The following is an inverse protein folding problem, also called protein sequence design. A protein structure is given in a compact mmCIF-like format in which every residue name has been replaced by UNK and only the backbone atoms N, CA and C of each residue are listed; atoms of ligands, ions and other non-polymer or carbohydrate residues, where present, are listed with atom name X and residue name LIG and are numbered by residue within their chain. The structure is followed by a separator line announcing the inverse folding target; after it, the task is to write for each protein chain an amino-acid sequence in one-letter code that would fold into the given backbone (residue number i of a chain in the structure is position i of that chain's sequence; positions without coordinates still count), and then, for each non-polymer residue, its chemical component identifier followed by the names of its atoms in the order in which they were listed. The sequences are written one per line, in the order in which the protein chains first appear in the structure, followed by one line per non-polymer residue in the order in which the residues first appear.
data_IF_905401396093
#
_entry.id   IF_905401396093
#
_cell.length_a   1.000
_cell.length_b   1.000
_cell.length_c   1.000
_cell.angle_alpha   90.00
_cell.angle_beta   90.00
_cell.angle_gamma   90.00
#
_symmetry.space_group_name_H-M   'P 1'
#
loop_
_entity.id
_entity.type
_entity.pdbx_description
1 polymer ?
#
# COMPACT_ATOMS: atom_id res chain seq x y z
C UNK A 1 -10.91 5.64 9.83
N UNK A 2 -10.22 4.51 9.81
CA UNK A 2 -9.89 3.79 11.02
C UNK A 2 -8.85 2.74 10.74
N UNK A 3 -9.10 1.57 11.26
CA UNK A 3 -8.20 0.44 11.07
C UNK A 3 -8.29 -0.04 9.63
N UNK A 4 -8.98 0.74 8.78
CA UNK A 4 -9.13 0.38 7.37
C UNK A 4 -7.85 0.75 6.62
N UNK A 5 -7.50 2.02 6.69
CA UNK A 5 -6.31 2.50 6.02
C UNK A 5 -5.12 1.64 6.45
N UNK A 6 -5.24 1.08 7.65
CA UNK A 6 -4.20 0.22 8.20
C UNK A 6 -3.83 -0.88 7.20
N UNK A 7 -4.62 -1.01 6.14
CA UNK A 7 -4.39 -2.02 5.12
C UNK A 7 -3.43 -1.50 4.04
N UNK A 8 -3.37 -0.18 3.87
CA UNK A 8 -2.49 0.42 2.87
C UNK A 8 -1.02 0.06 3.16
N UNK A 9 -0.52 0.36 4.34
CA UNK A 9 0.89 0.05 4.71
C UNK A 9 1.35 -1.32 4.21
N UNK A 10 0.54 -2.33 4.53
CA UNK A 10 0.85 -3.70 4.11
C UNK A 10 0.82 -3.84 2.59
N UNK A 11 0.07 -2.96 1.92
CA UNK A 11 -0.05 -2.99 0.47
C UNK A 11 1.05 -2.11 -0.12
N UNK A 12 1.68 -1.37 0.75
CA UNK A 12 2.76 -0.47 0.35
C UNK A 12 3.74 -1.18 -0.55
N UNK A 13 3.70 -2.51 -0.55
CA UNK A 13 4.59 -3.30 -1.38
C UNK A 13 4.20 -3.16 -2.84
N UNK A 14 3.00 -3.63 -3.18
CA UNK A 14 2.53 -3.53 -4.56
C UNK A 14 2.53 -2.07 -4.98
N UNK A 15 2.17 -1.18 -4.06
CA UNK A 15 2.14 0.23 -4.37
C UNK A 15 3.49 0.64 -4.91
N UNK A 16 4.55 0.25 -4.22
CA UNK A 16 5.89 0.59 -4.67
C UNK A 16 6.11 0.02 -6.07
N UNK A 17 5.37 -1.05 -6.38
CA UNK A 17 5.49 -1.70 -7.68
C UNK A 17 4.85 -0.87 -8.81
N UNK A 18 3.52 -0.72 -8.78
CA UNK A 18 2.84 0.04 -9.84
C UNK A 18 3.03 1.55 -9.70
N UNK A 19 2.92 2.05 -8.48
CA UNK A 19 3.08 3.50 -8.27
C UNK A 19 4.39 3.96 -8.91
N UNK A 20 5.47 3.28 -8.53
CA UNK A 20 6.80 3.60 -9.04
C UNK A 20 7.14 2.68 -10.21
N UNK A 21 6.11 2.27 -10.94
CA UNK A 21 6.29 1.38 -12.08
C UNK A 21 6.82 2.17 -13.28
#
# INVERSE_FOLDING_TARGET
XGWWLALAPALALALALWWAX
#
